data_IF_754837281715
#
_entry.id   IF_754837281715
#
_cell.length_a   1.000
_cell.length_b   1.000
_cell.length_c   1.000
_cell.angle_alpha   90.00
_cell.angle_beta   90.00
_cell.angle_gamma   90.00
#
_symmetry.space_group_name_H-M   'P 1'
#
loop_
_entity.id
_entity.type
_entity.pdbx_description
1 polymer ?
#
# COMPACT_ATOMS: atom_id res chain seq x y z
N UNK A 1 -2.22 23.62 4.11
CA UNK A 1 -1.93 22.51 3.23
C UNK A 1 -1.38 22.90 1.98
N UNK A 2 -0.26 22.65 1.76
CA UNK A 2 0.59 22.92 0.77
C UNK A 2 0.49 22.15 -0.89
N UNK A 3 0.38 22.45 -1.46
CA UNK A 3 0.00 22.20 -2.71
C UNK A 3 0.31 20.60 -2.73
N UNK A 4 1.92 20.26 -2.63
CA UNK A 4 2.46 18.83 -2.59
C UNK A 4 1.44 17.82 -1.73
N UNK A 5 1.22 18.49 -0.81
CA UNK A 5 0.36 17.44 0.42
C UNK A 5 -1.21 17.21 -0.23
N UNK A 6 -1.74 18.00 -1.22
CA UNK A 6 -3.24 17.81 -1.81
C UNK A 6 -2.80 16.94 -2.81
N UNK A 7 -1.98 17.20 -3.40
CA UNK A 7 -1.61 15.93 -4.55
C UNK A 7 -1.51 14.90 -4.22
N UNK A 8 -0.52 14.37 -2.88
CA UNK A 8 -0.33 13.14 -2.56
C UNK A 8 -1.63 12.14 -2.03
N UNK A 9 -2.62 13.32 -1.75
CA UNK A 9 -4.14 12.90 -1.47
C UNK A 9 -4.89 12.31 -2.66
N UNK A 10 -4.60 12.51 -3.89
CA UNK A 10 -5.05 12.75 -5.29
C UNK A 10 -4.80 10.96 -5.72
N UNK A 11 -3.27 10.26 -5.11
CA UNK A 11 -3.01 9.05 -4.96
C UNK A 11 -3.57 7.82 -4.28
N UNK A 12 -3.69 6.81 -4.87
CA UNK A 12 -4.16 5.45 -4.82
C UNK A 12 -2.95 4.51 -5.21
N UNK A 13 -2.47 3.95 -4.08
CA UNK A 13 -1.07 2.87 -4.74
C UNK A 13 -0.76 0.95 -4.04
N UNK A 14 -0.64 0.71 -4.58
CA UNK A 14 -0.58 -0.47 -4.34
C UNK A 14 0.57 -1.03 -3.70
N UNK A 15 1.27 -2.29 -3.08
CA UNK A 15 2.05 -2.76 -2.46
C UNK A 15 2.69 -4.04 -2.83
N UNK A 16 3.65 -4.79 -2.54
CA UNK A 16 3.98 -6.29 -2.91
C UNK A 16 3.49 -6.42 -1.32
N UNK A 17 3.63 -8.12 -1.19
CA UNK A 17 3.46 -9.09 0.11
C UNK A 17 2.51 -8.56 1.17
N UNK A 18 2.25 -9.83 1.72
CA UNK A 18 1.44 -9.58 3.06
C UNK A 18 1.38 -8.97 3.81
N UNK A 19 3.09 -8.39 4.08
CA UNK A 19 3.52 -7.85 5.51
C UNK A 19 4.27 -6.33 5.12
N UNK A 20 4.38 -5.15 5.78
CA UNK A 20 5.06 -4.09 5.61
C UNK A 20 5.77 -3.90 6.94
N UNK A 21 6.68 -3.07 6.74
CA UNK A 21 8.06 -3.04 7.95
C UNK A 21 8.39 -1.42 7.21
N UNK A 22 8.28 -0.78 8.46
CA UNK A 22 9.11 0.63 8.80
C UNK A 22 10.14 0.92 7.16
N UNK A 23 10.59 -0.02 6.72
CA UNK A 23 11.63 0.32 5.81
C UNK A 23 10.91 0.12 4.43
N UNK A 24 9.44 -0.19 3.89
CA UNK A 24 9.07 -0.52 3.02
C UNK A 24 8.42 0.99 2.47
N UNK A 25 8.90 0.96 0.70
CA UNK A 25 8.38 2.16 0.19
C UNK A 25 6.98 2.66 0.57
N UNK A 26 6.10 2.19 0.68
CA UNK A 26 4.23 2.27 0.94
C UNK A 26 4.19 2.90 2.41
N UNK A 27 5.10 2.60 3.28
CA UNK A 27 5.11 3.38 4.79
C UNK A 27 5.90 4.67 4.34
N UNK A 28 6.63 5.28 3.55
CA UNK A 28 7.11 6.18 3.30
C UNK A 28 5.88 7.20 2.38
N UNK A 29 5.78 6.89 1.31
CA UNK A 29 5.08 7.71 0.91
C UNK A 29 3.76 7.76 1.53
N UNK A 30 2.75 6.67 2.53
CA UNK A 30 2.09 7.57 3.83
C UNK A 30 2.33 8.45 4.32
N UNK A 31 3.74 8.58 4.97
CA UNK A 31 4.31 9.64 5.77
C UNK A 31 4.82 10.79 5.61
N UNK A 32 5.07 10.34 4.79
CA UNK A 32 5.85 11.73 4.21
C UNK A 32 5.59 12.64 2.65
N UNK A 33 4.48 11.73 2.32
CA UNK A 33 4.26 11.87 0.72
C UNK A 33 2.77 12.44 0.69
N UNK A 34 2.20 12.22 2.10
CA UNK A 34 0.55 12.47 1.97
C UNK A 34 -0.44 11.74 1.66
N UNK A 35 0.33 10.11 1.11
CA UNK A 35 -0.81 9.40 0.24
C UNK A 35 -2.29 9.33 0.65
N UNK A 36 -2.94 9.30 -0.31
CA UNK A 36 -4.69 9.50 -0.01
C UNK A 36 -5.13 8.25 0.19
N UNK A 37 -4.84 7.02 -0.23
CA UNK A 37 -5.01 5.80 -0.07
C UNK A 37 -4.00 5.15 -0.65
N UNK A 38 -4.05 3.70 -0.15
CA UNK A 38 -4.02 2.03 -0.38
C UNK A 38 -4.74 0.90 -1.14
N UNK A 39 -4.16 0.52 -2.30
CA UNK A 39 -5.17 -0.42 -2.53
C UNK A 39 -4.48 -1.93 -2.90
N UNK A 40 -5.38 -2.62 -2.06
CA UNK A 40 -4.65 -4.15 -1.48
C UNK A 40 -5.64 -5.41 -2.71
N UNK A 41 -4.70 -6.18 -2.96
CA UNK A 41 -4.93 -6.95 -4.01
C UNK A 41 -4.81 -8.52 -3.21
N UNK A 42 -5.61 -9.49 -3.34
CA UNK A 42 -5.21 -11.26 -2.97
C UNK A 42 -4.54 -11.87 -3.70
N UNK A 43 -4.21 -11.08 -4.99
CA UNK A 43 -3.53 -12.28 -5.64
C UNK A 43 -2.08 -11.13 -6.60
N UNK A 44 -0.85 -11.90 -6.75
CA UNK A 44 -0.16 -10.55 -7.59
C UNK A 44 -0.04 -11.47 -9.46
N UNK A 45 -1.28 -10.71 -10.03
CA UNK A 45 -0.86 -11.28 -11.01
C UNK A 45 -0.10 -10.90 -12.24
N UNK A 46 1.08 -9.50 -11.95
CA UNK A 46 2.04 -9.22 -12.48
C UNK A 46 2.71 -10.62 -12.80
N UNK A 47 3.13 -11.38 -11.74
CA UNK A 47 3.62 -12.41 -11.53
C UNK A 47 2.99 -13.96 -11.35
N UNK A 48 1.93 -13.73 -11.65
CA UNK A 48 1.23 -15.58 -11.52
C UNK A 48 1.47 -15.27 -10.27
N UNK A 49 1.41 -14.75 -9.38
CA UNK A 49 1.33 -15.42 -7.64
C UNK A 49 0.15 -15.24 -7.53
N UNK A 50 -0.47 -16.86 -6.71
CA UNK A 50 -1.78 -16.41 -6.14
C UNK A 50 -1.69 -15.99 -4.52
N UNK A 51 -0.88 -15.05 -4.53
CA UNK A 51 -0.80 -14.63 -2.77
C UNK A 51 -0.50 -12.78 -3.13
N UNK A 52 -0.68 -12.00 -2.62
CA UNK A 52 -0.48 -11.07 -2.40
C UNK A 52 -0.42 -10.18 -1.07
N UNK A 53 -1.36 -9.10 -1.19
CA UNK A 53 -1.66 -8.12 0.32
C UNK A 53 -2.17 -8.87 1.22
N UNK A 54 -3.35 -9.65 0.95
CA UNK A 54 -4.50 -10.74 1.60
C UNK A 54 -4.25 -11.76 2.05
N UNK A 55 -3.91 -12.41 2.85
CA UNK A 55 -3.65 -12.96 3.49
C UNK A 55 -4.74 -14.13 3.69
N UNK A 56 -5.38 -13.30 5.17
CA UNK A 56 -7.02 -14.05 6.05
C UNK A 56 -7.07 -12.98 5.85
N UNK A 57 -8.47 -13.10 6.88
CA UNK A 57 -9.30 -11.95 7.86
C UNK A 57 -8.12 -11.62 9.20
N UNK A 58 -7.49 -12.03 9.64
CA UNK A 58 -6.97 -11.95 10.97
C UNK A 58 -5.51 -11.12 10.29
N UNK A 59 -5.02 -11.38 9.71
CA UNK A 59 -3.73 -10.61 9.19
C UNK A 59 -3.71 -9.21 8.50
N UNK A 60 -5.27 -9.02 7.78
CA UNK A 60 -5.48 -7.88 7.03
C UNK A 60 -6.21 -7.05 8.21
N UNK A 61 -6.09 -7.19 9.35
CA UNK A 61 -6.68 -6.50 10.51
C UNK A 61 -5.98 -5.67 11.55
N UNK A 62 -4.49 -6.80 11.77
CA UNK A 62 -3.37 -5.66 11.88
C UNK A 62 -2.59 -5.12 11.41
#
# INVERSE_FOLDING_TARGET
MKLEEIIGQLFLLGFRGQNIDANNPIAADIKDRNLGGVILFDKLLARKENQNNIGNPAQVKN
#
